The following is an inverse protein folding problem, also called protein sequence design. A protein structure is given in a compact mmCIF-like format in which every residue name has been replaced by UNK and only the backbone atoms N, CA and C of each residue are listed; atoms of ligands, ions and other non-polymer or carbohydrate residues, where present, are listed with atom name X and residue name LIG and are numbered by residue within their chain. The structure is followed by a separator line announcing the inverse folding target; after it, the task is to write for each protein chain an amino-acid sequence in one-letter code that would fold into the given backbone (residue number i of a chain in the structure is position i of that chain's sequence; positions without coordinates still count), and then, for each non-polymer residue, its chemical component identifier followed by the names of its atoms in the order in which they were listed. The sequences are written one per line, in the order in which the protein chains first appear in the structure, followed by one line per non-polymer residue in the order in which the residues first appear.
data_IF_027516232447
#
_entry.id   IF_027516232447
#
_cell.length_a   1.000
_cell.length_b   1.000
_cell.length_c   1.000
_cell.angle_alpha   90.00
_cell.angle_beta   90.00
_cell.angle_gamma   90.00
#
_symmetry.space_group_name_H-M   'P 1'
#
loop_
_entity.id
_entity.type
_entity.pdbx_description
1 polymer ?
#
# COMPACT_ATOMS: atom_id res chain seq x y z
N UNK A 1 18.25 29.12 7.09
CA UNK A 1 16.65 28.25 6.94
C UNK A 1 15.62 27.57 7.65
N UNK A 2 15.44 28.21 8.98
CA UNK A 2 14.42 28.40 9.72
C UNK A 2 13.62 29.46 9.10
N UNK A 3 14.32 30.54 8.58
CA UNK A 3 13.50 31.81 7.89
C UNK A 3 13.02 31.30 6.56
N UNK A 4 13.15 30.44 5.58
CA UNK A 4 12.32 30.04 4.81
C UNK A 4 11.34 29.35 4.61
N UNK A 5 11.40 28.15 5.58
CA UNK A 5 10.39 27.32 5.71
C UNK A 5 9.16 28.28 6.40
N UNK A 6 8.94 29.32 7.56
CA UNK A 6 8.43 30.61 7.81
C UNK A 6 7.85 31.16 6.85
N UNK A 7 8.78 31.11 4.98
CA UNK A 7 8.42 32.25 4.32
C UNK A 7 7.40 31.27 3.52
N UNK A 8 7.14 29.96 3.26
CA UNK A 8 6.77 28.86 2.62
C UNK A 8 5.45 29.20 3.24
N UNK A 9 5.44 29.49 4.13
CA UNK A 9 3.42 29.71 4.59
C UNK A 9 2.43 31.36 4.67
N UNK A 10 3.81 31.78 4.18
CA UNK A 10 3.43 33.26 3.50
C UNK A 10 3.04 33.52 2.04
N UNK A 11 3.32 32.35 1.56
CA UNK A 11 3.11 32.33 -0.07
C UNK A 11 1.78 31.45 -0.19
N UNK A 12 0.68 32.51 -0.18
CA UNK A 12 -0.60 31.35 -1.07
C UNK A 12 -0.20 30.36 -1.60
N UNK A 13 -0.25 30.19 -2.65
CA UNK A 13 -0.17 28.95 -3.23
C UNK A 13 0.53 27.86 -2.57
N UNK A 14 1.76 28.06 -1.77
CA UNK A 14 2.47 26.78 -1.59
C UNK A 14 1.76 26.84 -0.02
N UNK A 15 0.76 27.75 0.82
CA UNK A 15 0.43 27.38 2.04
C UNK A 15 -0.82 26.53 1.31
N UNK A 16 -1.59 26.66 0.41
CA UNK A 16 -2.67 25.81 -0.07
C UNK A 16 -2.10 24.29 -0.12
N UNK A 17 -1.27 24.03 -1.29
CA UNK A 17 -0.72 22.90 -1.25
C UNK A 17 -0.27 21.80 -0.08
N UNK A 18 0.58 22.38 0.95
CA UNK A 18 0.58 22.47 1.53
C UNK A 18 -0.30 21.66 2.59
N UNK A 19 -1.63 22.29 2.73
CA UNK A 19 -2.48 22.08 3.66
C UNK A 19 -3.07 20.77 2.91
N UNK A 20 -3.23 20.89 1.42
CA UNK A 20 -3.92 19.67 0.51
C UNK A 20 -3.31 18.45 1.19
N UNK A 21 -1.77 18.92 0.91
CA UNK A 21 -0.87 17.62 1.20
C UNK A 21 -1.31 16.53 2.40
N UNK A 22 -1.34 17.89 3.68
CA UNK A 22 -1.76 17.45 5.02
C UNK A 22 -3.43 16.72 5.02
N UNK A 23 -3.68 17.20 4.51
CA UNK A 23 -5.16 16.96 4.51
C UNK A 23 -5.45 15.48 3.93
N UNK A 24 -4.54 15.33 2.60
CA UNK A 24 -4.62 13.60 2.08
C UNK A 24 -3.80 12.73 2.85
N UNK A 25 -3.08 13.58 4.02
CA UNK A 25 -2.05 12.51 5.00
C UNK A 25 -3.29 12.51 5.99
N UNK A 26 -4.29 13.13 6.49
CA UNK A 26 -5.50 12.71 7.12
C UNK A 26 -6.06 11.87 6.99
N UNK A 27 -6.91 12.47 6.05
CA UNK A 27 -7.58 10.60 5.13
C UNK A 27 -6.67 9.55 4.99
N UNK A 28 -5.39 9.61 4.46
CA UNK A 28 -5.21 8.09 4.86
C UNK A 28 -4.76 7.46 5.99
N UNK A 29 -4.21 8.05 6.85
CA UNK A 29 -4.27 7.72 8.44
C UNK A 29 -5.38 7.51 9.43
N UNK A 30 -6.66 8.13 8.75
CA UNK A 30 -8.07 7.73 8.99
C UNK A 30 -8.44 6.57 8.76
N UNK A 31 -8.32 6.52 6.93
CA UNK A 31 -8.16 5.13 6.49
C UNK A 31 -7.44 3.54 6.98
N UNK A 32 -6.68 3.71 7.83
CA UNK A 32 -5.91 2.53 8.19
C UNK A 32 -6.42 2.20 9.62
N UNK A 33 -7.20 3.43 10.10
CA UNK A 33 -7.87 3.40 11.54
C UNK A 33 -8.82 2.57 10.77
N UNK A 34 -9.63 2.11 9.82
CA UNK A 34 -11.02 1.16 9.16
C UNK A 34 -10.54 -0.03 8.88
N UNK A 35 -10.62 -1.03 10.54
CA UNK A 35 -10.70 -2.29 10.07
C UNK A 35 -11.35 -3.19 8.80
N UNK A 36 -10.82 -4.02 8.17
CA UNK A 36 -11.59 -4.63 7.65
C UNK A 36 -12.56 -5.65 8.24
N UNK A 37 -13.85 -5.29 7.56
CA UNK A 37 -15.41 -6.60 8.23
C UNK A 37 -14.91 -7.91 8.00
N UNK A 38 -14.98 -8.65 9.20
CA UNK A 38 -15.00 -10.08 9.37
C UNK A 38 -13.90 -10.65 9.88
N UNK A 39 -12.86 -9.79 10.32
CA UNK A 39 -11.76 -10.47 10.81
C UNK A 39 -11.82 -10.15 12.49
N UNK A 40 -11.30 -11.20 13.14
CA UNK A 40 -11.21 -10.92 14.56
C UNK A 40 -9.82 -10.19 14.98
N UNK A 41 -9.93 -8.79 15.38
CA UNK A 41 -8.81 -8.02 15.66
C UNK A 41 -8.23 -8.29 17.09
N UNK A 42 -8.91 -9.17 17.87
CA UNK A 42 -8.37 -9.33 19.16
C UNK A 42 -7.11 -10.17 19.12
N UNK A 43 -7.05 -11.40 18.89
CA UNK A 43 -6.65 -12.94 17.98
C UNK A 43 -5.21 -12.58 16.86
N UNK A 44 -5.83 -11.58 16.39
CA UNK A 44 -4.56 -10.75 15.48
C UNK A 44 -3.65 -10.08 16.43
N UNK A 45 -3.85 -9.07 17.31
CA UNK A 45 -3.43 -8.51 18.01
C UNK A 45 -2.34 -9.59 19.42
N UNK A 46 -3.22 -10.35 19.23
CA UNK A 46 -2.58 -11.51 20.50
C UNK A 46 -1.17 -12.64 19.78
N UNK A 47 -1.71 -12.97 18.74
CA UNK A 47 -0.94 -13.62 17.68
C UNK A 47 0.22 -12.02 17.47
N UNK A 48 0.33 -11.09 17.37
CA UNK A 48 1.44 -9.87 17.22
C UNK A 48 2.05 -9.79 18.37
N UNK A 49 1.51 -9.78 19.37
CA UNK A 49 2.55 -9.44 20.37
C UNK A 49 3.43 -10.94 20.96
N UNK A 50 2.81 -12.14 20.54
CA UNK A 50 3.95 -13.53 20.34
C UNK A 50 4.95 -13.37 19.47
N UNK A 51 5.08 -12.78 18.56
CA UNK A 51 6.08 -13.00 17.47
C UNK A 51 7.34 -12.70 17.85
N UNK A 52 7.92 -13.47 17.80
CA UNK A 52 9.56 -13.63 18.31
C UNK A 52 10.53 -12.60 17.32
N UNK A 53 10.57 -11.23 17.45
CA UNK A 53 11.21 -10.61 16.74
C UNK A 53 12.74 -11.03 15.95
N UNK A 54 13.41 -11.53 16.56
CA UNK A 54 14.21 -12.62 16.15
C UNK A 54 14.63 -13.14 15.19
N UNK A 55 13.21 -13.85 14.79
CA UNK A 55 13.17 -14.71 13.72
C UNK A 55 13.39 -13.84 12.16
N UNK A 56 13.81 -14.38 11.21
CA UNK A 56 13.93 -14.17 9.91
C UNK A 56 12.71 -13.72 9.30
N UNK A 57 11.07 -14.46 9.79
CA UNK A 57 10.19 -14.15 9.18
C UNK A 57 9.27 -13.15 10.79
N UNK A 58 9.95 -12.77 11.02
CA UNK A 58 9.27 -11.75 12.06
C UNK A 58 9.96 -10.10 11.69
N UNK A 59 11.41 -10.37 11.53
CA UNK A 59 12.05 -9.74 10.61
C UNK A 59 11.35 -9.07 9.21
N UNK A 60 11.52 -9.50 8.83
CA UNK A 60 10.62 -9.95 7.22
C UNK A 60 8.98 -8.88 7.56
N UNK A 61 7.98 -9.41 8.72
CA UNK A 61 6.98 -8.89 9.32
C UNK A 61 7.40 -7.12 9.39
N UNK A 62 8.12 -7.11 9.89
CA UNK A 62 8.51 -6.05 10.75
C UNK A 62 8.93 -4.74 9.77
N UNK A 63 9.50 -5.03 8.51
CA UNK A 63 9.81 -4.40 6.88
C UNK A 63 8.14 -3.90 6.57
N UNK A 64 7.56 -5.51 6.54
CA UNK A 64 6.34 -5.16 6.01
C UNK A 64 5.46 -4.18 6.85
N UNK A 65 5.12 -4.18 8.29
CA UNK A 65 4.53 -2.94 8.73
C UNK A 65 5.16 -1.65 8.54
N UNK A 66 6.67 -1.44 8.44
CA UNK A 66 7.34 -0.06 8.12
C UNK A 66 6.60 0.38 7.03
N UNK A 67 6.61 -0.33 5.79
CA UNK A 67 5.75 -0.32 4.81
C UNK A 67 4.40 0.11 4.60
N UNK A 68 3.58 -0.65 5.45
CA UNK A 68 2.12 -0.80 5.55
C UNK A 68 1.55 0.21 6.11
N UNK A 69 2.84 1.29 6.72
CA UNK A 69 2.19 1.85 7.47
C UNK A 69 2.10 2.01 9.14
N UNK A 70 2.30 0.83 9.74
CA UNK A 70 2.48 0.45 11.29
C UNK A 70 1.31 -0.27 11.76
N UNK A 71 0.39 -1.13 10.73
CA UNK A 71 -0.49 -1.85 11.36
C UNK A 71 -0.87 -3.13 11.01
N UNK A 72 0.38 -3.79 10.62
CA UNK A 72 -0.03 -5.57 10.69
C UNK A 72 -1.07 -6.39 11.90
N UNK A 73 -0.72 -5.24 13.05
CA UNK A 73 -1.11 -6.16 14.60
C UNK A 73 -2.95 -5.93 14.13
N UNK A 74 -3.71 -4.78 12.89
CA UNK A 74 -4.72 -5.09 12.66
C UNK A 74 -5.36 -5.27 11.14
N UNK A 75 -5.90 -5.98 10.88
CA UNK A 75 -6.38 -6.20 9.66
C UNK A 75 -7.18 -4.67 9.09
N UNK A 76 -6.42 -3.86 8.15
CA UNK A 76 -7.17 -2.52 7.91
C UNK A 76 -7.34 -2.49 6.31
N UNK A 77 -8.27 -1.78 5.89
CA UNK A 77 -8.99 -1.56 4.26
C UNK A 77 -7.75 -1.04 3.89
N UNK A 78 -6.78 -0.43 4.18
CA UNK A 78 -5.37 -0.21 3.55
C UNK A 78 -4.57 -0.97 3.85
N UNK A 79 -4.39 -2.35 4.12
CA UNK A 79 -3.54 -3.15 4.75
C UNK A 79 -2.05 -3.56 4.15
N UNK A 80 -1.94 -3.26 2.93
CA UNK A 80 -1.74 -3.46 1.42
C UNK A 80 -0.01 -2.43 1.08
N UNK A 81 -1.13 -1.01 1.92
CA UNK A 81 -0.53 0.41 1.48
C UNK A 81 -0.26 0.68 0.02
N UNK A 82 0.81 1.34 -0.22
CA UNK A 82 1.28 1.73 -1.74
C UNK A 82 2.36 0.21 -2.26
N UNK A 83 2.91 -0.23 -1.39
CA UNK A 83 3.85 -1.55 -1.42
C UNK A 83 3.48 -1.84 -3.03
N UNK A 84 2.00 -2.16 -3.13
CA UNK A 84 1.82 -2.85 -4.96
C UNK A 84 2.25 -2.53 -6.10
N UNK A 85 2.10 -1.15 -5.68
CA UNK A 85 2.59 0.08 -6.71
C UNK A 85 4.11 0.14 -6.48
N UNK A 86 4.41 0.17 -5.74
CA UNK A 86 6.21 0.15 -5.77
C UNK A 86 7.37 -0.83 -6.05
N UNK A 87 6.24 -1.91 -6.04
CA UNK A 87 6.84 -3.30 -6.13
C UNK A 87 6.80 -3.74 -8.03
N UNK A 88 5.54 -3.12 -8.85
CA UNK A 88 5.50 -3.19 -9.69
C UNK A 88 6.04 -1.77 -10.53
N UNK A 89 6.26 -0.66 -10.01
CA UNK A 89 7.54 0.18 -10.89
C UNK A 89 8.91 -0.21 -10.43
N UNK A 90 9.34 -1.12 -9.70
CA UNK A 90 10.69 -1.61 -9.73
C UNK A 90 10.84 -2.70 -10.66
N UNK A 91 9.36 -3.26 -10.85
CA UNK A 91 9.08 -4.54 -11.95
C UNK A 91 9.95 -3.67 -13.75
N UNK A 92 8.90 -2.76 -13.71
CA UNK A 92 9.24 -1.82 -14.97
C UNK A 92 10.72 -1.30 -14.73
N UNK A 93 11.19 -0.82 -13.98
CA UNK A 93 12.60 -0.34 -14.07
C UNK A 93 13.52 -1.33 -14.21
N UNK A 94 13.20 -2.79 -14.17
CA UNK A 94 14.00 -3.85 -14.37
C UNK A 94 14.00 -4.47 -15.59
N UNK A 95 12.48 -4.56 -15.81
CA UNK A 95 12.29 -4.85 -17.04
C UNK A 95 12.87 -3.81 -18.49
N UNK A 96 12.68 -2.81 -17.88
CA UNK A 96 13.34 -1.98 -19.04
C UNK A 96 14.98 -1.80 -19.55
N UNK A 97 15.60 -2.43 -18.63
CA UNK A 97 16.75 -2.96 -18.71
C UNK A 97 17.25 -3.96 -19.46
N UNK A 98 16.08 -5.41 -19.54
CA UNK A 98 16.24 -6.61 -20.11
C UNK A 98 15.15 -6.25 -21.32
N UNK A 99 14.64 -5.60 -21.40
CA UNK A 99 12.98 -6.02 -23.02
C UNK A 99 13.73 -4.69 -23.61
N UNK A 100 14.52 -4.66 -24.80
CA UNK A 100 14.54 -4.10 -25.73
C UNK A 100 13.33 -2.71 -26.33
N UNK A 101 11.80 -3.57 -25.98
CA UNK A 101 10.86 -2.34 -26.50
C UNK A 101 10.49 -1.50 -25.45
N UNK A 102 10.71 -1.78 -23.91
CA UNK A 102 10.23 -1.14 -22.94
C UNK A 102 11.82 -0.01 -22.91
N UNK A 103 13.35 -0.76 -23.03
CA UNK A 103 14.36 0.64 -23.69
C UNK A 103 13.54 1.61 -24.24
N UNK A 104 13.24 1.90 -25.51
CA UNK A 104 12.92 2.24 -26.54
C UNK A 104 11.67 3.18 -25.94
N UNK A 105 11.14 2.67 -25.61
CA UNK A 105 9.50 3.72 -24.88
C UNK A 105 10.05 4.27 -23.73
N UNK A 106 11.22 4.05 -22.89
CA UNK A 106 11.72 5.18 -22.33
C UNK A 106 13.00 5.69 -22.70
N UNK A 107 13.15 5.84 -23.85
CA UNK A 107 14.34 6.82 -24.63
C UNK A 107 13.12 7.65 -25.70
N UNK A 108 11.65 7.52 -25.42
CA UNK A 108 10.88 8.63 -25.97
C UNK A 108 10.71 9.46 -25.12
N UNK A 109 11.11 9.72 -23.75
CA UNK A 109 10.94 10.93 -23.05
C UNK A 109 9.86 10.56 -22.42
N UNK A 110 9.28 12.13 -22.54
CA UNK A 110 8.10 12.06 -21.87
C UNK A 110 6.93 11.50 -21.96
N UNK A 111 6.88 10.96 -22.85
CA UNK A 111 5.46 10.61 -23.52
C UNK A 111 5.90 8.96 -23.16
N UNK A 112 6.99 8.33 -23.09
CA UNK A 112 6.82 6.69 -23.05
C UNK A 112 7.04 6.86 -21.72
N UNK A 113 7.80 7.62 -20.37
CA UNK A 113 7.87 7.49 -19.27
C UNK A 113 6.31 7.73 -18.87
N UNK A 114 5.31 8.34 -19.43
CA UNK A 114 3.80 8.08 -19.07
C UNK A 114 3.09 6.73 -19.51
N UNK A 115 3.50 6.54 -20.22
CA UNK A 115 3.08 4.90 -21.19
C UNK A 115 4.13 4.02 -20.05
N UNK A 116 4.67 4.39 -19.34
CA UNK A 116 5.80 3.35 -18.68
C UNK A 116 4.72 3.43 -16.97
N UNK A 117 4.39 4.23 -16.50
CA UNK A 117 3.32 4.95 -15.41
C UNK A 117 2.35 4.08 -15.72
N UNK A 118 1.90 4.40 -16.76
CA UNK A 118 0.48 3.28 -16.92
C UNK A 118 0.51 2.27 -16.65
N UNK A 119 1.12 1.50 -17.28
CA UNK A 119 1.27 0.18 -17.15
C UNK A 119 2.12 -0.26 -16.25
N UNK A 120 2.95 0.37 -15.48
CA UNK A 120 2.64 0.29 -13.47
C UNK A 120 1.59 0.22 -12.66
N UNK A 121 0.35 1.29 -13.09
CA UNK A 121 -0.32 1.29 -12.58
C UNK A 121 -2.01 -0.19 -12.82
N UNK A 122 -1.90 -0.75 -14.13
CA UNK A 122 -2.72 -1.73 -14.45
C UNK A 122 -2.07 -3.32 -13.74
N UNK A 123 -0.55 -2.74 -13.77
CA UNK A 123 0.82 -3.89 -12.97
C UNK A 123 0.05 -4.03 -11.68
N UNK A 124 -0.23 -2.91 -11.20
CA UNK A 124 -0.03 -3.00 -9.74
C UNK A 124 -1.36 -3.57 -9.17
N UNK A 125 -2.18 -3.18 -9.91
CA UNK A 125 -3.25 -4.10 -9.10
C UNK A 125 -3.73 -5.26 -9.44
N UNK A 126 -3.13 -5.38 -10.62
CA UNK A 126 -3.04 -7.15 -10.50
C UNK A 126 -2.00 -7.60 -9.36
N UNK A 127 -1.12 -7.04 -8.92
CA UNK A 127 -0.60 -7.53 -8.01
C UNK A 127 -1.14 -7.46 -6.37
N UNK A 128 -2.14 -6.18 -6.09
CA UNK A 128 -2.68 -5.86 -5.19
C UNK A 128 -3.82 -6.80 -5.36
N UNK A 129 -4.86 -7.24 -6.17
CA UNK A 129 -5.42 -8.52 -5.91
C UNK A 129 -4.91 -9.72 -5.80
N UNK A 130 -4.12 -10.56 -6.04
CA UNK A 130 -3.08 -11.71 -6.14
C UNK A 130 -2.54 -11.37 -4.37
N UNK A 131 -1.97 -10.52 -3.87
CA UNK A 131 -1.28 -10.26 -2.79
C UNK A 131 -2.60 -10.14 -1.39
N UNK A 132 -3.80 -9.40 -1.66
CA UNK A 132 -4.82 -9.49 -0.82
C UNK A 132 -5.55 -11.00 -0.97
N UNK A 133 -5.61 -11.64 -2.36
CA UNK A 133 -5.90 -13.08 -1.95
C UNK A 133 -5.05 -13.67 -0.95
N UNK A 134 -3.67 -13.87 -1.38
CA UNK A 134 -2.59 -13.96 -0.49
C UNK A 134 -2.71 -13.85 1.40
N UNK A 135 -3.02 -12.79 1.04
CA UNK A 135 -3.05 -11.89 2.61
C UNK A 135 -4.27 -12.73 3.18
N UNK A 136 -5.60 -12.71 2.73
CA UNK A 136 -6.33 -13.51 3.48
C UNK A 136 -6.29 -14.61 3.62
N UNK A 137 -5.82 -15.51 3.06
CA UNK A 137 -5.75 -17.51 2.99
C UNK A 137 -4.87 -17.17 4.35
N UNK A 138 -3.73 -16.33 4.46
CA UNK A 138 -2.59 -16.40 5.50
C UNK A 138 -3.96 -15.87 6.92
N UNK A 139 -4.78 -15.30 6.76
CA UNK A 139 -5.43 -14.85 7.71
C UNK A 139 -6.85 -15.67 7.91
N UNK A 140 -6.77 -16.38 7.55
CA UNK A 140 -8.08 -17.58 7.35
C UNK A 140 -8.03 -17.55 8.82
N UNK A 141 -7.18 -18.29 9.87
CA UNK A 141 -7.49 -18.78 11.04
C UNK A 141 -8.19 -17.76 12.08
N UNK A 142 -8.27 -16.30 11.38
CA UNK A 142 -8.80 -15.23 12.52
C UNK A 142 -10.06 -14.59 11.65
N UNK A 143 -10.61 -15.60 11.22
CA UNK A 143 -11.84 -15.22 10.24
C UNK A 143 -12.91 -15.83 11.11
N UNK A 144 -14.21 -14.64 11.81
CA UNK A 144 -15.53 -15.66 12.17
C UNK A 144 -15.67 -16.43 11.41
N UNK A 145 -16.04 -17.77 12.32
CA UNK A 145 -16.40 -19.19 11.22
C UNK A 145 -17.76 -18.75 10.82
N UNK A 146 -17.75 -19.19 9.15
CA UNK A 146 -19.42 -18.66 9.01
C UNK A 146 -19.50 -17.57 7.60
N UNK A 147 -18.21 -16.88 7.76
CA UNK A 147 -18.03 -16.01 7.40
C UNK A 147 -16.58 -15.70 6.37
N UNK A 148 -16.35 -17.08 5.60
CA UNK A 148 -14.98 -17.01 4.72
C UNK A 148 -15.16 -16.41 3.57
N UNK A 149 -15.91 -16.52 2.90
CA UNK A 149 -16.28 -16.45 1.81
C UNK A 149 -16.67 -14.76 1.59
N UNK A 150 -17.50 -14.09 2.22
CA UNK A 150 -17.84 -12.77 2.21
C UNK A 150 -16.90 -11.90 2.75
N UNK A 151 -15.58 -12.78 3.98
CA UNK A 151 -14.36 -11.70 3.90
C UNK A 151 -13.59 -12.20 3.13
N UNK A 152 -13.51 -13.21 2.06
CA UNK A 152 -12.36 -13.23 1.29
C UNK A 152 -12.43 -11.88 0.43
N UNK A 153 -14.18 -11.87 -0.16
CA UNK A 153 -14.93 -11.06 -1.35
C UNK A 153 -14.65 -9.80 -0.57
N UNK A 154 -14.79 -9.47 0.94
CA UNK A 154 -15.05 -7.68 1.28
C UNK A 154 -13.40 -7.51 1.25
N UNK A 155 -12.86 -8.45 1.40
CA UNK A 155 -11.14 -8.20 2.01
C UNK A 155 -10.46 -7.88 0.63
N UNK A 156 -11.02 -9.01 -0.35
CA UNK A 156 -9.87 -8.43 -1.66
C UNK A 156 -10.72 -7.38 -2.06
N UNK A 157 -11.80 -7.09 -2.49
CA UNK A 157 -12.31 -5.58 -2.74
C UNK A 157 -12.37 -4.39 -2.12
N UNK A 158 -12.33 -4.88 -0.69
CA UNK A 158 -11.63 -3.20 0.23
C UNK A 158 -10.64 -3.03 0.23
N UNK A 159 -9.26 -4.19 0.15
CA UNK A 159 -7.74 -3.48 0.30
C UNK A 159 -7.53 -3.47 -1.77
N UNK A 160 -7.72 -3.77 -2.57
CA UNK A 160 -7.78 -3.41 -3.65
C UNK A 160 -8.22 -2.16 -3.79
N UNK A 161 -9.84 -1.45 -3.39
CA UNK A 161 -10.08 -0.40 -3.48
C UNK A 161 -9.21 0.56 -2.72
N UNK A 162 -8.91 0.51 -1.39
CA UNK A 162 -7.91 1.11 -0.61
C UNK A 162 -7.01 1.31 -1.35
N UNK A 163 -5.68 0.75 -1.43
CA UNK A 163 -4.55 0.57 -2.85
C UNK A 163 -4.94 1.52 -3.93
N UNK A 164 -5.85 1.26 -4.62
CA UNK A 164 -6.46 1.50 -5.82
C UNK A 164 -6.26 3.82 -5.67
N UNK A 165 -7.18 3.86 -4.58
CA UNK A 165 -7.43 5.25 -4.10
C UNK A 165 -6.32 6.13 -3.28
N UNK A 166 -5.16 5.41 -3.00
CA UNK A 166 -3.98 6.09 -2.67
C UNK A 166 -2.66 6.06 -3.56
N UNK A 167 -2.82 5.73 -5.10
CA UNK A 167 -2.33 5.86 -6.46
C UNK A 167 -3.35 6.80 -7.09
#
# INVERSE_FOLDING_TARGET
MLGTVFNIFRIPDLRNKILFTLALLVIYRIGFHIPNPCFDQAKIAEVTKHRDTESPLGRAATYMQIFTGGTLDKSSLFGLGIMPYITASIIFMLLGEVIPALKKLRQEGQTGYKKIQEYTRYLAVLICVFQSIMYMRILGEFIYPGMETQALIMGVVGMTAGTIFLM
#
